data_IF_348164278033
#
_entry.id   IF_348164278033
#
_cell.length_a   1.000
_cell.length_b   1.000
_cell.length_c   1.000
_cell.angle_alpha   90.00
_cell.angle_beta   90.00
_cell.angle_gamma   90.00
#
_symmetry.space_group_name_H-M   'P 1'
#
loop_
_entity.id
_entity.type
_entity.pdbx_description
1 polymer ?
#
# COMPACT_ATOMS: atom_id res chain seq x y z
N UNK A 1 -13.49 21.61 7.66
CA UNK A 1 -13.05 20.32 8.36
C UNK A 1 -11.65 19.69 8.02
N UNK A 2 -10.26 19.78 9.20
CA UNK A 2 -9.02 19.18 8.54
C UNK A 2 -9.48 17.92 9.15
N UNK A 3 -9.13 16.81 8.23
CA UNK A 3 -8.78 15.95 8.57
C UNK A 3 -7.35 15.47 9.90
N UNK A 4 -8.08 14.97 10.47
CA UNK A 4 -6.78 14.74 11.10
C UNK A 4 -5.44 13.97 10.43
N UNK A 5 -4.05 14.07 10.68
CA UNK A 5 -3.12 13.31 10.11
C UNK A 5 -3.17 12.27 10.60
N UNK A 6 -3.38 11.08 9.43
CA UNK A 6 -3.62 9.44 9.90
C UNK A 6 -1.74 9.64 10.63
N UNK A 7 -1.83 8.68 11.84
CA UNK A 7 -0.55 8.28 12.28
C UNK A 7 -0.04 7.06 11.78
N UNK A 8 1.21 6.86 12.07
CA UNK A 8 2.22 5.92 11.79
C UNK A 8 1.52 4.40 11.66
N UNK A 9 0.92 4.40 13.09
CA UNK A 9 0.10 3.52 13.88
C UNK A 9 -0.92 3.14 12.69
N UNK A 10 -1.87 4.19 12.26
CA UNK A 10 -2.86 3.68 12.24
C UNK A 10 -2.78 3.39 10.21
N UNK A 11 -1.57 3.09 10.04
CA UNK A 11 -1.11 2.91 8.42
C UNK A 11 -1.16 1.11 8.46
N UNK A 12 0.28 1.24 9.67
CA UNK A 12 0.60 -0.36 9.90
C UNK A 12 -0.80 -1.22 10.80
N UNK A 13 -1.26 -0.73 11.19
CA UNK A 13 -2.33 -1.23 11.37
C UNK A 13 -3.28 -1.98 10.03
N UNK A 14 -3.95 -0.69 9.54
CA UNK A 14 -4.66 -1.17 8.08
C UNK A 14 -3.78 -2.10 7.24
N UNK A 15 -2.34 -1.84 7.08
CA UNK A 15 -1.58 -2.93 6.47
C UNK A 15 -1.49 -4.47 6.98
N UNK A 16 -1.61 -4.49 8.10
CA UNK A 16 -1.87 -5.55 8.86
C UNK A 16 -3.25 -6.54 8.73
N UNK A 17 -4.63 -5.82 9.01
CA UNK A 17 -6.04 -6.25 9.00
C UNK A 17 -6.24 -6.44 7.47
N UNK A 18 -5.30 -5.69 6.92
CA UNK A 18 -5.40 -6.22 5.06
C UNK A 18 -4.64 -7.55 4.75
N UNK A 19 -3.92 -7.55 5.31
CA UNK A 19 -2.90 -8.55 4.93
C UNK A 19 -3.38 -9.84 5.46
N UNK A 20 -3.90 -9.91 6.80
CA UNK A 20 -4.60 -11.20 7.46
C UNK A 20 -5.78 -11.32 6.68
N UNK A 21 -6.37 -10.66 6.29
CA UNK A 21 -7.82 -10.58 5.19
C UNK A 21 -7.50 -11.84 3.72
N UNK A 22 -6.24 -11.33 3.31
CA UNK A 22 -5.67 -11.70 2.18
C UNK A 22 -5.47 -13.20 2.03
N UNK A 23 -4.66 -13.71 3.27
CA UNK A 23 -3.73 -14.75 3.77
C UNK A 23 -5.20 -15.55 4.24
N UNK A 24 -6.55 -15.17 3.97
CA UNK A 24 -7.71 -16.40 4.46
C UNK A 24 -8.24 -16.58 3.50
N UNK A 25 -8.32 -17.85 3.39
CA UNK A 25 -8.83 -18.84 3.01
C UNK A 25 -10.47 -18.14 1.91
N UNK A 26 -10.56 -18.08 1.05
CA UNK A 26 -11.79 -17.31 0.83
C UNK A 26 -12.89 -18.91 0.22
N UNK A 27 -13.69 -19.01 1.10
CA UNK A 27 -15.18 -20.28 0.11
C UNK A 27 -15.97 -19.59 -0.81
N UNK A 28 -16.31 -21.01 -1.14
CA UNK A 28 -17.51 -20.59 -2.45
C UNK A 28 -18.59 -19.92 -1.32
N UNK A 29 -18.92 -18.92 -2.55
CA UNK A 29 -19.98 -18.36 -1.54
C UNK A 29 -19.89 -16.85 -0.78
N UNK A 30 -18.58 -16.73 -0.61
CA UNK A 30 -17.77 -15.80 -0.12
C UNK A 30 -17.13 -14.55 -1.13
N UNK A 31 -17.15 -15.04 -2.36
CA UNK A 31 -16.24 -14.37 -3.01
C UNK A 31 -16.50 -13.19 -3.42
N UNK A 32 -17.58 -12.44 -3.36
CA UNK A 32 -18.41 -11.66 -4.08
C UNK A 32 -17.78 -10.19 -2.32
N UNK A 33 -17.89 -10.64 -1.31
CA UNK A 33 -17.62 -10.36 -0.30
C UNK A 33 -16.15 -9.62 -0.23
N UNK A 34 -15.38 -10.95 -0.25
CA UNK A 34 -13.54 -10.86 -0.45
C UNK A 34 -13.69 -9.95 -1.34
N UNK A 35 -13.84 -9.83 -2.55
CA UNK A 35 -13.58 -8.87 -3.95
C UNK A 35 -14.08 -7.26 -2.84
N UNK A 36 -15.01 -7.27 -2.60
CA UNK A 36 -15.64 -5.62 -2.17
C UNK A 36 -14.80 -5.54 -1.35
N UNK A 37 -14.66 -6.66 -0.19
CA UNK A 37 -13.55 -5.79 1.26
C UNK A 37 -12.28 -5.55 0.43
N UNK A 38 -11.69 -6.62 -0.47
CA UNK A 38 -10.54 -5.90 -1.36
C UNK A 38 -10.89 -4.57 -1.86
N UNK A 39 -11.51 -4.68 -2.63
CA UNK A 39 -11.96 -3.26 -3.36
C UNK A 39 -11.78 -2.18 -2.10
N UNK A 40 -13.00 -2.14 -1.19
CA UNK A 40 -12.51 -0.70 -0.27
C UNK A 40 -11.60 -0.84 1.00
N UNK A 41 -10.73 -1.55 1.17
CA UNK A 41 -9.62 -1.95 2.00
C UNK A 41 -8.28 -0.99 1.20
N UNK A 42 -8.40 -1.65 -0.54
CA UNK A 42 -7.43 -0.59 -1.13
C UNK A 42 -7.78 0.87 -1.45
N UNK A 43 -8.67 1.00 -1.57
CA UNK A 43 -9.24 2.52 -1.45
C UNK A 43 -9.38 3.64 -0.31
N UNK A 44 -8.95 3.28 0.86
CA UNK A 44 -9.21 3.17 2.15
C UNK A 44 -7.69 3.41 2.50
N UNK A 45 -6.77 2.21 1.85
CA UNK A 45 -5.43 2.41 2.02
C UNK A 45 -4.93 3.77 1.23
N UNK A 46 -5.59 3.85 0.12
CA UNK A 46 -4.84 5.26 -1.25
C UNK A 46 -5.34 6.35 -0.49
N UNK A 47 -5.99 6.91 0.30
CA UNK A 47 -6.79 7.74 1.09
C UNK A 47 -5.76 8.17 2.02
N UNK A 48 -5.23 6.75 3.19
CA UNK A 48 -4.51 6.97 4.16
C UNK A 48 -3.00 7.48 3.47
N UNK A 49 -2.32 6.56 2.99
CA UNK A 49 -1.21 6.46 2.12
C UNK A 49 -0.78 7.97 1.74
N UNK A 50 -1.98 8.79 0.65
CA UNK A 50 -1.73 9.70 0.22
C UNK A 50 -1.40 10.58 1.20
N UNK A 51 -2.17 10.56 2.74
CA UNK A 51 -2.71 11.86 3.22
C UNK A 51 -0.82 11.42 4.05
N UNK A 52 -0.63 10.30 4.56
CA UNK A 52 0.92 9.74 5.10
C UNK A 52 2.01 10.92 4.42
N UNK A 53 1.84 10.36 3.16
CA UNK A 53 3.00 11.07 2.78
C UNK A 53 2.61 12.40 2.53
N UNK A 54 1.75 13.11 2.47
CA UNK A 54 1.79 14.50 2.49
C UNK A 54 2.14 15.33 3.83
N UNK A 55 1.68 14.51 4.55
CA UNK A 55 2.24 14.97 6.13
C UNK A 55 2.99 14.48 6.59
N UNK A 56 3.58 13.22 6.81
CA UNK A 56 5.07 12.83 7.89
C UNK A 56 6.28 13.04 6.12
N UNK A 57 5.92 12.02 4.94
CA UNK A 57 7.12 11.77 4.42
C UNK A 57 7.54 13.37 3.90
N UNK A 58 7.14 13.87 3.52
CA UNK A 58 7.47 15.64 2.84
C UNK A 58 8.07 15.69 3.76
N UNK A 59 7.88 15.96 5.29
CA UNK A 59 8.62 16.48 6.47
C UNK A 59 9.99 15.86 6.86
N UNK A 60 10.24 14.81 6.87
CA UNK A 60 11.28 13.86 6.79
C UNK A 60 12.17 14.25 5.72
N UNK A 61 11.78 13.91 4.22
CA UNK A 61 12.72 14.51 3.09
C UNK A 61 13.33 15.52 3.64
N UNK A 62 12.34 16.83 3.45
CA UNK A 62 12.88 18.03 3.94
C UNK A 62 14.05 18.08 5.20
N UNK A 63 13.75 17.72 6.14
CA UNK A 63 14.88 17.45 7.49
C UNK A 63 16.36 16.78 6.75
N UNK A 64 15.68 15.51 6.25
CA UNK A 64 16.61 14.90 5.62
C UNK A 64 17.77 15.70 4.99
N UNK A 65 17.38 16.21 4.06
CA UNK A 65 17.90 17.16 2.75
C UNK A 65 18.44 18.41 3.47
N UNK A 66 18.19 18.64 4.54
CA UNK A 66 18.46 20.02 5.15
C UNK A 66 19.95 19.68 6.31
N UNK A 67 20.11 18.14 6.85
CA UNK A 67 20.64 17.76 7.33
C UNK A 67 21.99 17.19 6.57
N UNK A 68 21.65 16.39 5.75
CA UNK A 68 22.56 15.89 4.89
C UNK A 68 21.51 16.08 2.94
N UNK A 69 22.34 17.10 2.67
CA UNK A 69 22.37 17.27 1.13
C UNK A 69 22.64 16.35 -0.26
N UNK A 70 23.43 15.57 0.19
CA UNK A 70 23.76 14.33 -0.54
C UNK A 70 22.96 13.40 -0.56
N UNK A 71 22.06 13.43 -0.11
CA UNK A 71 20.76 12.10 0.05
C UNK A 71 19.95 13.21 -0.73
N UNK A 72 19.77 13.74 -1.45
CA UNK A 72 18.89 14.56 -2.31
C UNK A 72 18.48 13.38 -3.63
N UNK A 73 19.61 12.75 -4.41
CA UNK A 73 19.38 12.49 -5.55
C UNK A 73 18.53 10.33 -4.93
N UNK A 74 18.66 10.36 -3.61
CA UNK A 74 18.31 9.30 -2.84
C UNK A 74 16.35 9.91 -2.42
N UNK A 75 16.20 10.78 -1.86
CA UNK A 75 14.66 11.12 -1.94
C UNK A 75 14.25 11.53 -2.85
N UNK A 76 14.54 12.04 -4.01
CA UNK A 76 13.72 11.57 -5.35
C UNK A 76 13.23 10.42 -5.64
N UNK A 77 13.94 9.42 -5.77
CA UNK A 77 13.54 7.88 -5.97
C UNK A 77 12.65 7.52 -4.74
N UNK A 78 12.39 8.12 -3.58
CA UNK A 78 11.69 7.48 -2.86
C UNK A 78 10.39 8.18 -3.12
N UNK A 79 10.34 9.23 -3.28
CA UNK A 79 9.35 10.30 -4.14
C UNK A 79 8.88 9.44 -5.12
N UNK A 80 9.85 9.31 -6.31
CA UNK A 80 8.69 8.43 -7.48
C UNK A 80 8.38 6.82 -6.80
N UNK A 81 8.82 6.17 -5.81
CA UNK A 81 8.23 4.94 -5.07
C UNK A 81 7.21 5.05 -4.71
N UNK A 82 7.15 6.04 -3.75
CA UNK A 82 5.44 6.62 -3.30
C UNK A 82 4.54 6.25 -4.17
N UNK A 83 4.93 7.86 -5.60
CA UNK A 83 3.70 7.37 -6.40
C UNK A 83 3.75 6.53 -7.24
N UNK A 84 4.85 5.57 -7.49
CA UNK A 84 4.69 4.20 -8.08
C UNK A 84 3.58 3.31 -7.13
N UNK A 85 3.80 3.30 -5.60
CA UNK A 85 2.74 2.31 -5.07
C UNK A 85 1.48 3.14 -5.01
N UNK A 86 1.06 4.80 -5.17
CA UNK A 86 -0.21 5.00 -5.18
C UNK A 86 -0.96 4.50 -6.50
N UNK A 87 -0.54 4.20 -7.52
CA UNK A 87 -0.59 3.95 -8.95
C UNK A 87 -0.83 2.49 -8.64
N UNK A 88 -0.65 1.75 -8.03
CA UNK A 88 -0.40 0.51 -7.64
C UNK A 88 -1.61 0.10 -7.03
N UNK A 89 -1.92 0.60 -6.10
CA UNK A 89 -2.94 0.60 -5.22
C UNK A 89 -4.33 1.27 -6.17
N UNK A 90 -4.13 2.00 -6.79
CA UNK A 90 -5.44 2.54 -8.04
C UNK A 90 -5.55 0.85 -8.93
N UNK A 91 -4.32 1.15 -9.34
CA UNK A 91 -4.65 -0.52 -10.40
C UNK A 91 -5.36 -1.95 -9.41
N UNK A 92 -4.61 -2.46 -8.43
CA UNK A 92 -5.29 -3.49 -8.02
C UNK A 92 -6.65 -3.60 -7.32
N UNK A 93 -7.02 -1.82 -7.37
CA UNK A 93 -8.54 -1.66 -6.61
C UNK A 93 -9.60 -1.70 -7.62
N UNK A 94 -8.94 -0.98 -9.22
CA UNK A 94 -9.49 -1.79 -10.45
C UNK A 94 -9.94 -2.96 -10.88
N UNK A 95 -8.93 -3.96 -10.56
CA UNK A 95 -8.74 -5.14 -10.87
C UNK A 95 -9.73 -5.52 -9.61
N UNK A 96 -9.98 -5.28 -8.32
CA UNK A 96 -11.02 -5.79 -7.71
C UNK A 96 -11.88 -5.75 -8.01
N UNK A 97 -12.56 -4.25 -8.74
CA UNK A 97 -13.57 -4.14 -8.76
C UNK A 97 -13.95 -5.02 -10.14
N UNK A 98 -13.08 -5.33 -10.95
CA UNK A 98 -13.20 -6.22 -12.19
C UNK A 98 -13.93 -7.44 -11.78
N UNK A 99 -12.72 -8.10 -10.85
CA UNK A 99 -13.73 -9.54 -10.12
C UNK A 99 -14.28 -9.59 -9.63
N UNK A 100 -15.45 -8.59 -8.41
CA UNK A 100 -16.36 -8.43 -8.46
C UNK A 100 -17.61 -8.27 -9.40
N UNK A 101 -17.41 -7.97 -10.55
CA UNK A 101 -18.58 -7.73 -11.51
C UNK A 101 -18.46 -9.50 -12.18
N UNK A 102 -17.21 -10.11 -12.46
CA UNK A 102 -17.12 -11.20 -12.88
C UNK A 102 -17.70 -12.20 -11.77
N UNK A 103 -17.44 -12.15 -10.75
CA UNK A 103 -18.15 -13.12 -9.80
C UNK A 103 -19.64 -12.63 -9.74
N UNK A 104 -20.42 -11.99 -9.32
CA UNK A 104 -21.77 -11.35 -9.92
C UNK A 104 -22.36 -11.80 -11.61
N UNK A 105 -21.39 -11.96 -12.05
CA UNK A 105 -21.87 -12.51 -13.64
C UNK A 105 -22.12 -14.13 -13.17
N UNK A 106 -21.38 -14.76 -12.34
CA UNK A 106 -21.18 -16.18 -12.47
C UNK A 106 -22.26 -16.66 -11.94
N UNK A 107 -22.58 -16.02 -10.65
CA UNK A 107 -23.71 -16.10 -9.54
C UNK A 107 -24.98 -16.10 -10.55
N UNK A 108 -25.47 -15.32 -11.36
CA UNK A 108 -26.34 -14.97 -12.39
C UNK A 108 -26.58 -16.49 -13.42
N UNK A 109 -25.19 -17.05 -13.81
CA UNK A 109 -25.02 -17.65 -15.39
C UNK A 109 -23.88 -18.71 -14.53
N UNK A 110 -24.42 -19.73 -13.91
CA UNK A 110 -23.10 -20.61 -13.36
C UNK A 110 -22.06 -21.80 -14.01
N UNK A 111 -22.35 -21.86 -15.21
CA UNK A 111 -21.95 -22.30 -16.36
C UNK A 111 -20.22 -22.02 -16.63
N UNK A 112 -20.30 -20.13 -16.84
CA UNK A 112 -19.29 -19.91 -18.06
C UNK A 112 -18.26 -19.45 -16.93
N UNK A 113 -18.18 -19.11 -15.47
CA UNK A 113 -16.96 -17.88 -15.44
C UNK A 113 -16.00 -18.89 -14.10
N UNK A 114 -16.32 -20.01 -13.93
CA UNK A 114 -15.82 -20.51 -12.18
C UNK A 114 -13.99 -20.67 -12.74
N UNK A 115 -13.69 -21.04 -13.57
CA UNK A 115 -11.93 -21.35 -14.17
C UNK A 115 -11.34 -20.20 -14.60
N UNK A 116 -12.24 -18.81 -14.62
CA UNK A 116 -11.80 -17.24 -14.82
C UNK A 116 -11.40 -16.99 -13.50
N UNK A 117 -12.55 -16.88 -12.37
CA UNK A 117 -12.04 -16.46 -11.23
C UNK A 117 -11.49 -17.40 -10.13
N UNK A 118 -10.59 -19.00 -10.89
CA UNK A 118 -9.82 -19.69 -9.72
C UNK A 118 -8.86 -18.97 -10.39
N UNK A 119 -8.08 -19.04 -12.11
CA UNK A 119 -7.09 -18.36 -12.16
C UNK A 119 -7.11 -16.80 -12.12
N UNK A 120 -7.90 -15.56 -11.54
CA UNK A 120 -7.59 -14.39 -10.96
C UNK A 120 -7.36 -14.08 -9.61
N UNK A 121 -7.66 -15.10 -8.68
CA UNK A 121 -7.65 -15.16 -7.55
C UNK A 121 -6.21 -15.31 -7.03
N UNK A 122 -5.44 -16.54 -6.72
CA UNK A 122 -3.95 -16.54 -7.08
C UNK A 122 -2.88 -15.00 -7.37
N UNK A 123 -3.05 -14.50 -8.05
CA UNK A 123 -2.61 -13.27 -8.38
C UNK A 123 -2.76 -11.95 -8.07
N UNK A 124 -4.17 -11.72 -7.90
CA UNK A 124 -4.81 -10.43 -7.53
C UNK A 124 -4.10 -10.55 -5.66
N UNK A 125 -3.87 -11.98 -5.53
CA UNK A 125 -3.98 -12.18 -3.97
C UNK A 125 -2.23 -11.61 -3.50
N UNK A 126 -1.78 -12.27 -4.54
CA UNK A 126 0.04 -12.10 -4.80
C UNK A 126 0.68 -10.65 -5.00
N UNK A 127 -0.15 -9.94 -5.78
CA UNK A 127 0.19 -8.78 -6.01
C UNK A 127 0.10 -7.61 -5.27
N UNK A 128 -1.52 -8.10 -4.21
CA UNK A 128 -1.67 -7.28 -3.18
C UNK A 128 -0.37 -7.38 -2.32
N UNK A 129 -0.01 -8.67 -1.73
CA UNK A 129 1.21 -8.67 -0.58
C UNK A 129 2.04 -8.43 -0.96
N UNK A 130 2.93 -8.07 -2.10
CA UNK A 130 3.83 -7.61 -2.25
C UNK A 130 3.55 -6.43 -2.69
N UNK A 131 2.63 -5.33 -2.35
CA UNK A 131 2.26 -3.88 -2.50
C UNK A 131 1.97 -3.84 -1.29
N UNK A 132 1.83 -4.25 -0.05
CA UNK A 132 1.71 -4.26 1.45
C UNK A 132 3.37 -4.48 1.59
N UNK A 133 3.52 -5.10 1.27
CA UNK A 133 5.26 -5.17 1.59
C UNK A 133 6.06 -4.25 0.97
N UNK A 134 5.83 -3.38 -0.06
CA UNK A 134 6.55 -2.59 -0.76
C UNK A 134 6.24 -1.40 -0.12
N UNK A 135 5.33 -1.35 0.69
CA UNK A 135 4.72 0.06 1.08
C UNK A 135 5.49 -0.03 2.67
N UNK A 136 5.36 -1.34 3.24
CA UNK A 136 6.42 -1.22 4.50
C UNK A 136 8.06 -1.21 4.13
N UNK A 137 8.36 -1.47 2.81
CA UNK A 137 9.74 -1.15 2.80
C UNK A 137 9.92 -0.35 2.71
N UNK A 138 9.02 0.82 1.96
CA UNK A 138 9.55 2.35 2.05
C UNK A 138 8.97 2.81 3.11
N UNK A 139 8.41 2.58 4.12
CA UNK A 139 8.38 3.50 5.28
C UNK A 139 9.89 3.25 6.11
N UNK A 140 10.21 1.63 5.80
CA UNK A 140 11.78 1.77 6.37
C UNK A 140 12.61 2.36 6.37
N UNK A 141 13.07 2.36 4.82
CA UNK A 141 13.82 3.13 4.27
C UNK A 141 13.61 4.67 4.88
N UNK A 142 12.66 5.16 4.87
CA UNK A 142 12.61 6.57 4.98
C UNK A 142 13.09 6.36 6.61
N UNK A 143 12.85 6.10 7.69
CA UNK A 143 12.94 6.17 9.01
C UNK A 143 14.53 6.01 8.98
N UNK A 144 15.30 4.72 8.23
CA UNK A 144 16.43 4.49 8.33
C UNK A 144 17.41 5.73 7.69
N UNK A 145 16.97 6.72 6.92
CA UNK A 145 18.13 7.97 6.65
C UNK A 145 17.45 8.19 6.84
N UNK A 146 16.38 9.11 7.43
CA UNK A 146 15.96 9.91 8.72
C UNK A 146 16.91 9.79 9.74
N UNK A 147 17.31 8.82 10.72
CA UNK A 147 18.37 8.57 11.61
C UNK A 147 19.69 8.71 11.12
N UNK A 148 20.20 8.02 9.40
CA UNK A 148 21.34 8.51 9.41
C UNK A 148 21.68 9.53 9.31
N UNK A 149 20.72 10.95 8.85
CA UNK A 149 21.31 12.08 8.44
C UNK A 149 21.29 13.06 9.57
N UNK A 150 20.37 12.50 11.03
CA UNK A 150 21.44 12.97 12.16
C UNK A 150 22.27 12.40 12.80
N UNK A 151 22.64 11.23 12.70
CA UNK A 151 23.96 10.64 13.05
C UNK A 151 25.03 11.06 12.43
N UNK A 152 24.44 11.56 11.20
CA UNK A 152 26.78 11.70 10.38
C UNK A 152 26.16 13.73 11.03
N UNK A 153 25.52 13.81 11.06
CA UNK A 153 26.14 15.57 12.00
C UNK A 153 26.65 15.25 13.46
N UNK A 154 26.38 14.12 13.58
CA UNK A 154 27.52 13.93 15.54
C UNK A 154 28.67 12.74 14.86
N UNK A 155 29.24 12.76 13.85
CA UNK A 155 29.94 11.66 13.66
C UNK A 155 31.59 12.04 12.83
N UNK A 156 31.51 13.06 13.26
CA UNK A 156 33.41 13.69 13.33
C UNK A 156 33.71 14.79 14.02
N UNK A 157 33.83 14.56 15.57
CA UNK A 157 34.62 15.39 16.82
C UNK A 157 35.19 14.20 17.08
N UNK A 158 36.59 13.52 16.51
CA UNK A 158 37.96 13.06 17.33
C UNK A 158 39.31 12.94 16.42
#
# INVERSE_FOLDING_TARGET
MAEKPYSDTELVESLAEFEKQLETPVVPGELYDWAERGQTELEGLQKKYAAHIASSHEAQYKEIVKQDPGQIPRMERVRDEDAAILKEIERLSGVFARTKRIINAAEEAPQRDSEEIDAILPPLTGETLALIIRIRMQENAIDTWYVEAFQRDRGVAD
#
